data_IF_071332696326
#
_entry.id   IF_071332696326
#
_cell.length_a   1.000
_cell.length_b   1.000
_cell.length_c   1.000
_cell.angle_alpha   90.00
_cell.angle_beta   90.00
_cell.angle_gamma   90.00
#
_symmetry.space_group_name_H-M   'P 1'
#
loop_
_entity.id
_entity.type
_entity.pdbx_description
1 polymer ?
#
# COMPACT_ATOMS: atom_id res chain seq x y z
N UNK A 1 -26.06 0.14 27.60
CA UNK A 1 -24.50 -0.47 27.61
C UNK A 1 -24.43 -1.31 26.67
N UNK A 2 -25.50 -2.31 25.81
CA UNK A 2 -25.22 -3.42 24.90
C UNK A 2 -25.35 -2.48 23.47
N UNK A 3 -26.62 -1.47 23.70
CA UNK A 3 -26.88 -0.17 22.64
C UNK A 3 -25.67 0.23 22.05
N UNK A 4 -25.29 1.24 23.35
CA UNK A 4 -23.86 2.11 23.27
C UNK A 4 -23.13 1.45 22.50
N UNK A 5 -22.39 0.43 22.84
CA UNK A 5 -21.10 -0.41 23.11
C UNK A 5 -21.42 -0.90 21.04
N UNK A 6 -22.39 -1.08 20.68
CA UNK A 6 -22.70 -1.73 19.44
C UNK A 6 -22.07 -0.09 18.44
N UNK A 7 -23.30 1.34 19.12
CA UNK A 7 -23.30 2.46 18.14
C UNK A 7 -21.33 2.51 18.12
N UNK A 8 -20.99 2.28 18.94
CA UNK A 8 -19.26 3.04 18.94
C UNK A 8 -18.46 2.05 17.78
N UNK A 9 -18.53 0.62 17.76
CA UNK A 9 -17.57 -0.05 16.99
C UNK A 9 -18.86 0.28 14.95
N UNK A 10 -19.87 0.60 15.44
CA UNK A 10 -20.77 0.91 14.13
C UNK A 10 -19.61 2.26 13.27
N UNK A 11 -19.40 3.30 14.82
CA UNK A 11 -19.19 4.28 13.87
C UNK A 11 -17.44 4.32 13.33
N UNK A 12 -16.75 3.52 13.96
CA UNK A 12 -15.34 2.41 13.70
C UNK A 12 -15.44 2.11 12.04
N UNK A 13 -16.79 1.26 12.00
CA UNK A 13 -16.89 0.31 10.57
C UNK A 13 -17.66 1.79 9.80
N UNK A 14 -18.41 2.64 9.61
CA UNK A 14 -18.32 3.61 9.36
C UNK A 14 -16.99 4.37 8.30
N UNK A 15 -16.70 4.84 9.40
CA UNK A 15 -14.96 5.47 8.80
C UNK A 15 -14.37 4.57 8.10
N UNK A 16 -13.99 3.48 8.72
CA UNK A 16 -12.85 2.22 7.95
C UNK A 16 -13.80 2.20 6.16
N UNK A 17 -15.17 2.53 6.15
CA UNK A 17 -15.64 1.95 5.26
C UNK A 17 -15.48 3.04 4.03
N UNK A 18 -15.90 4.72 4.50
CA UNK A 18 -15.39 5.92 3.88
C UNK A 18 -14.16 6.04 3.85
N UNK A 19 -13.43 6.02 4.44
CA UNK A 19 -11.33 5.47 3.93
C UNK A 19 -11.21 4.87 3.24
N UNK A 20 -11.92 3.71 2.97
CA UNK A 20 -11.28 2.51 2.17
C UNK A 20 -12.01 2.78 0.82
N UNK A 21 -12.96 3.78 0.55
CA UNK A 21 -13.52 4.37 -0.56
C UNK A 21 -13.00 4.89 -1.58
N UNK A 22 -11.46 4.24 -1.74
CA UNK A 22 -10.21 5.15 -2.43
C UNK A 22 -10.57 4.71 -4.06
N UNK A 23 -11.79 5.15 -4.60
CA UNK A 23 -12.43 5.88 -5.92
C UNK A 23 -11.13 5.85 -7.39
N UNK A 24 -9.87 6.98 -6.75
CA UNK A 24 -9.10 6.88 -7.47
C UNK A 24 -8.15 6.30 -7.48
N UNK A 25 -7.81 4.86 -6.98
CA UNK A 25 -6.82 4.43 -6.89
C UNK A 25 -6.27 3.47 -8.09
N UNK A 26 -7.77 2.83 -8.44
CA UNK A 26 -7.54 2.00 -9.88
C UNK A 26 -6.88 2.87 -11.17
N UNK A 27 -7.32 4.02 -11.08
CA UNK A 27 -6.48 5.05 -12.54
C UNK A 27 -6.54 5.70 -12.06
N UNK A 28 -5.17 6.24 -11.19
CA UNK A 28 -4.46 7.75 -11.25
C UNK A 28 -3.61 7.68 -12.02
N UNK A 29 -2.64 6.44 -12.51
CA UNK A 29 -1.52 7.04 -13.91
C UNK A 29 -2.44 7.16 -14.83
N UNK A 30 -3.74 6.31 -15.40
CA UNK A 30 -4.27 6.88 -16.42
C UNK A 30 -4.56 7.79 -16.39
N UNK A 31 -5.22 8.55 -15.16
CA UNK A 31 -5.78 9.96 -15.14
C UNK A 31 -4.54 11.08 -15.16
N UNK A 32 -4.11 11.13 -14.93
CA UNK A 32 -2.29 11.60 -14.91
C UNK A 32 -1.60 12.09 -16.47
N UNK A 33 -1.87 10.65 -17.08
CA UNK A 33 -1.79 10.46 -18.42
C UNK A 33 -2.62 11.17 -19.17
N UNK A 34 -4.04 11.53 -19.00
CA UNK A 34 -4.79 12.03 -19.48
C UNK A 34 -4.47 13.63 -19.48
N UNK A 35 -3.93 14.11 -18.16
CA UNK A 35 -3.50 15.11 -17.68
C UNK A 35 -2.12 15.72 -18.84
N UNK A 36 -1.76 14.87 -19.28
CA UNK A 36 -0.36 15.10 -20.64
C UNK A 36 1.01 14.83 -19.77
N UNK A 37 1.17 13.73 -18.53
CA UNK A 37 2.35 13.37 -17.67
C UNK A 37 2.93 12.75 -18.41
N UNK A 38 4.12 12.36 -18.40
CA UNK A 38 5.27 11.38 -18.74
C UNK A 38 4.89 10.55 -18.07
N UNK A 39 5.73 8.99 -18.09
CA UNK A 39 5.16 8.24 -17.08
C UNK A 39 6.09 8.63 -16.01
N UNK A 40 7.36 8.70 -16.43
CA UNK A 40 8.59 9.04 -15.67
C UNK A 40 8.24 10.36 -14.75
N UNK A 41 7.55 11.25 -14.93
CA UNK A 41 6.79 12.46 -13.76
C UNK A 41 6.19 11.69 -13.47
N UNK A 42 5.39 11.00 -13.66
CA UNK A 42 4.33 10.13 -12.56
C UNK A 42 4.98 9.82 -11.59
N UNK A 43 5.96 8.64 -11.93
CA UNK A 43 6.80 8.08 -11.28
C UNK A 43 7.94 8.84 -10.02
N UNK A 44 8.15 10.24 -10.36
CA UNK A 44 8.85 11.24 -9.39
C UNK A 44 7.63 11.60 -8.03
N UNK A 45 6.26 11.98 -8.89
CA UNK A 45 5.10 11.92 -7.72
C UNK A 45 5.17 11.21 -7.05
N UNK A 46 5.19 9.51 -7.30
CA UNK A 46 5.28 8.47 -5.91
C UNK A 46 6.83 8.47 -5.32
N UNK A 47 7.97 9.18 -5.54
CA UNK A 47 9.02 9.27 -5.33
C UNK A 47 8.57 10.68 -3.80
N UNK A 48 8.08 11.40 -4.31
CA UNK A 48 7.51 12.29 -3.45
C UNK A 48 6.60 12.66 -2.61
N UNK A 49 5.61 11.37 -2.83
CA UNK A 49 4.59 10.43 -1.63
C UNK A 49 5.67 9.69 -0.36
N UNK A 50 6.47 8.60 -0.70
CA UNK A 50 7.12 8.08 -0.51
C UNK A 50 8.22 9.10 0.32
N UNK A 51 8.61 10.25 0.15
CA UNK A 51 9.52 11.27 0.68
C UNK A 51 9.01 11.81 1.90
N UNK A 52 7.63 12.02 1.24
CA UNK A 52 6.97 13.02 2.47
C UNK A 52 5.48 12.18 3.46
N UNK A 53 5.48 10.72 3.33
CA UNK A 53 5.01 10.35 4.01
C UNK A 53 6.30 9.70 5.35
N UNK A 54 7.42 9.33 4.96
CA UNK A 54 8.44 9.25 5.55
C UNK A 54 8.75 10.25 6.58
N UNK A 55 8.47 11.67 6.08
CA UNK A 55 9.34 12.71 6.73
C UNK A 55 8.09 13.73 7.86
N UNK A 56 6.86 12.80 7.53
CA UNK A 56 5.71 13.32 8.00
C UNK A 56 5.34 12.19 9.23
N UNK A 57 5.73 11.20 8.99
CA UNK A 57 5.69 9.98 10.56
C UNK A 57 5.35 10.15 11.29
N UNK A 58 6.82 11.18 12.38
CA UNK A 58 6.85 11.21 12.93
C UNK A 58 6.37 13.33 13.78
N UNK A 59 5.93 14.07 12.81
CA UNK A 59 5.45 14.97 12.80
C UNK A 59 3.92 14.50 13.19
N UNK A 60 3.16 13.80 12.39
CA UNK A 60 1.41 13.66 12.56
C UNK A 60 1.53 12.76 13.70
N UNK A 61 1.95 11.72 14.19
CA UNK A 61 1.97 11.61 15.61
C UNK A 61 2.06 11.65 16.73
N UNK A 62 2.35 13.35 16.61
CA UNK A 62 2.70 14.09 17.94
C UNK A 62 1.11 14.77 18.08
N UNK A 63 1.14 15.20 16.36
CA UNK A 63 -0.47 15.96 16.45
C UNK A 63 -1.30 14.88 17.04
N UNK A 64 -1.15 13.84 16.81
CA UNK A 64 -2.14 12.81 17.21
C UNK A 64 -2.17 12.85 18.63
N UNK A 65 -1.13 12.94 19.26
CA UNK A 65 -0.77 12.80 20.54
C UNK A 65 -1.18 13.96 21.68
N UNK A 66 -1.06 15.32 20.99
CA UNK A 66 -1.50 16.82 21.75
C UNK A 66 -2.76 16.99 21.50
N UNK A 67 -3.13 16.56 20.27
CA UNK A 67 -4.79 17.22 19.82
C UNK A 67 -5.90 16.57 19.99
N UNK A 68 -5.33 14.81 20.53
CA UNK A 68 -6.12 13.82 19.75
C UNK A 68 -6.06 12.60 18.94
N UNK A 69 -6.23 11.60 18.90
CA UNK A 69 -6.69 10.52 17.18
C UNK A 69 -7.23 11.32 16.80
N UNK A 70 -9.06 11.34 17.18
CA UNK A 70 -9.82 11.77 16.44
C UNK A 70 -9.74 12.82 15.22
N UNK A 71 -9.03 14.50 16.15
CA UNK A 71 -8.97 15.14 15.72
C UNK A 71 -7.76 15.34 14.60
N UNK A 72 -6.76 14.54 14.85
CA UNK A 72 -6.33 14.01 13.72
C UNK A 72 -6.22 12.95 12.47
N UNK A 73 -7.12 11.99 12.94
CA UNK A 73 -8.08 11.37 11.45
C UNK A 73 -8.88 12.15 10.93
N UNK A 74 -9.58 13.50 11.25
CA UNK A 74 -10.06 14.92 10.76
C UNK A 74 -9.35 15.06 9.92
N UNK A 75 -8.54 16.13 10.71
CA UNK A 75 -7.36 16.22 9.63
C UNK A 75 -7.00 15.89 8.69
N UNK A 76 -6.61 14.52 8.70
CA UNK A 76 -5.95 13.77 7.81
C UNK A 76 -6.80 13.72 6.64
N UNK A 77 -7.94 13.46 6.89
CA UNK A 77 -9.38 13.39 5.57
C UNK A 77 -9.80 14.87 5.04
N UNK A 78 -9.27 15.85 5.44
CA UNK A 78 -9.52 17.03 5.15
C UNK A 78 -8.39 17.12 4.09
N UNK A 79 -7.12 16.69 4.97
CA UNK A 79 -5.67 16.95 3.92
C UNK A 79 -5.84 15.90 2.58
N UNK A 80 -6.50 14.65 2.99
CA UNK A 80 -7.04 14.11 1.64
C UNK A 80 -7.85 14.16 0.61
N UNK A 81 -9.21 15.28 1.02
CA UNK A 81 -9.88 15.98 0.38
C UNK A 81 -9.65 16.90 -0.55
N UNK A 82 -8.11 17.62 0.11
CA UNK A 82 -7.55 19.36 -0.72
C UNK A 82 -6.20 18.22 -1.56
N UNK A 83 -5.94 17.54 -1.11
CA UNK A 83 -5.27 16.64 -2.44
C UNK A 83 -5.78 16.16 -3.68
N UNK A 84 -7.17 15.66 -3.24
CA UNK A 84 -7.79 15.10 -4.55
C UNK A 84 -8.66 16.28 -5.31
N UNK A 85 -8.58 17.47 -4.42
CA UNK A 85 -9.23 18.93 -5.17
C UNK A 85 -8.25 19.55 -6.29
N UNK A 86 -6.92 19.36 -5.80
CA UNK A 86 -5.63 19.82 -6.42
C UNK A 86 -5.43 18.96 -7.42
N UNK A 87 -5.18 17.69 -7.15
CA UNK A 87 -5.47 16.88 -8.22
C UNK A 87 -6.11 17.09 -9.64
N UNK A 88 -7.56 16.96 -9.32
CA UNK A 88 -9.06 17.47 -10.12
C UNK A 88 -8.41 18.54 -10.73
N UNK A 89 -8.35 19.60 -10.60
CA UNK A 89 -8.34 21.29 -10.92
C UNK A 89 -6.69 21.30 -11.88
N UNK A 90 -5.85 21.13 -11.60
CA UNK A 90 -3.89 21.09 -11.79
C UNK A 90 -3.61 20.05 -12.68
N UNK A 91 -3.28 20.76 -14.00
CA UNK A 91 -2.09 19.95 -14.98
C UNK A 91 -0.65 20.51 -14.71
N UNK A 92 -0.71 21.61 -13.65
CA UNK A 92 0.81 21.73 -13.46
C UNK A 92 1.59 20.80 -12.52
N UNK A 93 3.05 19.98 -12.93
CA UNK A 93 3.46 19.52 -12.29
C UNK A 93 3.68 19.50 -10.89
N UNK A 94 4.36 20.90 -10.18
CA UNK A 94 4.32 21.56 -9.27
C UNK A 94 3.26 21.14 -7.98
N UNK A 95 2.19 21.56 -8.72
CA UNK A 95 0.80 21.40 -7.64
C UNK A 95 0.05 20.00 -7.71
N UNK A 96 1.03 19.11 -8.78
CA UNK A 96 0.52 17.33 -8.62
C UNK A 96 1.45 17.03 -7.28
N UNK A 97 3.12 17.52 -7.62
CA UNK A 97 4.07 17.22 -6.64
C UNK A 97 3.54 17.50 -4.97
N UNK A 98 2.91 18.60 -5.01
CA UNK A 98 2.39 18.93 -3.67
C UNK A 98 1.26 18.23 -3.04
N UNK A 99 -0.03 18.25 -3.91
CA UNK A 99 -0.75 17.07 -3.66
C UNK A 99 -0.69 15.60 -3.69
N UNK A 100 0.74 14.87 -4.27
CA UNK A 100 0.55 13.72 -3.81
C UNK A 100 1.82 13.85 -2.24
N UNK A 101 2.41 14.50 -2.17
CA UNK A 101 2.76 15.11 -0.62
C UNK A 101 1.61 15.53 0.38
N UNK A 102 0.33 16.07 0.17
CA UNK A 102 -0.74 16.11 1.20
C UNK A 102 -1.03 14.51 1.09
N UNK A 103 -1.59 14.35 0.10
CA UNK A 103 -1.71 13.03 0.31
C UNK A 103 -0.78 12.10 1.10
N UNK A 104 0.32 11.50 1.16
CA UNK A 104 0.92 11.16 1.95
C UNK A 104 0.72 11.34 3.28
N UNK A 105 0.73 13.35 3.50
CA UNK A 105 0.72 13.30 4.94
C UNK A 105 -0.74 13.10 5.80
N UNK A 106 -1.63 12.82 4.77
CA UNK A 106 -2.86 12.62 5.39
C UNK A 106 -3.21 11.16 5.69
N UNK A 107 -2.37 10.20 4.86
CA UNK A 107 -2.15 8.76 5.07
C UNK A 107 -1.71 8.81 6.64
N UNK A 108 -0.33 9.36 6.56
CA UNK A 108 0.26 9.31 8.08
C UNK A 108 -0.72 9.46 9.05
N UNK A 109 -1.31 10.46 9.10
CA UNK A 109 -2.92 10.98 10.35
C UNK A 109 -3.27 10.15 10.80
N UNK A 110 -3.51 8.82 9.63
CA UNK A 110 -4.49 7.90 9.55
C UNK A 110 -4.07 6.44 10.35
N UNK A 111 -2.57 6.42 9.96
CA UNK A 111 -2.34 5.09 9.87
C UNK A 111 -2.28 4.13 11.60
N UNK A 112 -1.68 5.64 12.21
CA UNK A 112 -0.84 5.07 14.03
C UNK A 112 -2.59 5.55 14.79
N UNK A 113 -3.15 6.56 13.96
CA UNK A 113 -4.55 7.26 15.40
C UNK A 113 -5.34 6.08 15.35
N UNK A 114 -5.79 5.81 14.26
CA UNK A 114 -7.11 4.75 13.99
C UNK A 114 -6.91 3.88 15.20
N UNK A 115 -5.77 2.99 14.45
CA UNK A 115 -6.01 1.49 15.21
C UNK A 115 -5.69 1.74 16.76
N UNK A 116 -4.72 2.87 16.96
CA UNK A 116 -4.88 3.13 18.45
C UNK A 116 -6.19 3.40 19.37
N UNK A 117 -6.78 4.19 18.81
CA UNK A 117 -7.75 4.46 18.60
C UNK A 117 -9.56 3.85 19.20
N UNK A 118 -9.42 2.44 18.22
CA UNK A 118 -9.53 1.38 18.31
C UNK A 118 -9.56 0.38 19.42
N UNK A 119 -8.27 0.26 19.59
CA UNK A 119 -7.44 -0.56 21.26
C UNK A 119 -8.10 0.06 22.24
N UNK A 120 -7.66 1.42 22.37
CA UNK A 120 -8.23 1.90 23.62
C UNK A 120 -9.69 1.96 23.90
N UNK A 121 -10.13 2.08 22.70
CA UNK A 121 -11.98 2.28 23.08
C UNK A 121 -12.46 0.23 23.08
N UNK A 122 -11.70 -0.36 22.76
CA UNK A 122 -12.04 -1.79 22.88
C UNK A 122 -11.49 -2.14 24.40
N UNK A 123 -10.77 -1.29 25.17
CA UNK A 123 -10.16 -2.26 25.83
C UNK A 123 -10.81 -1.19 26.88
N UNK A 124 -11.03 0.07 26.98
CA UNK A 124 -11.54 1.25 27.80
C UNK A 124 -13.67 0.15 28.21
N UNK A 125 -13.71 0.38 27.30
CA UNK A 125 -15.07 -0.22 27.10
C UNK A 125 -15.74 -2.01 27.15
N UNK A 126 -14.46 -2.15 27.25
CA UNK A 126 -14.07 -3.91 27.36
C UNK A 126 -15.15 -4.58 26.48
N UNK A 127 -15.24 -4.22 24.81
CA UNK A 127 -15.80 -4.88 23.96
C UNK A 127 -15.65 -6.14 23.52
N UNK A 128 -14.73 -7.12 23.93
CA UNK A 128 -14.07 -7.96 23.83
C UNK A 128 -12.71 -8.35 23.33
N UNK A 129 -12.28 -9.30 21.99
CA UNK A 129 -11.42 -9.72 21.64
C UNK A 129 -10.66 -8.50 20.64
N UNK A 130 -9.36 -7.53 20.68
CA UNK A 130 -9.31 -6.61 20.06
C UNK A 130 -9.23 -7.20 18.44
N UNK A 131 -8.21 -8.41 18.80
CA UNK A 131 -8.11 -8.82 17.30
C UNK A 131 -8.94 -9.45 16.74
N UNK A 132 -9.95 -9.85 17.15
CA UNK A 132 -11.40 -10.52 16.26
C UNK A 132 -11.90 -9.14 15.91
N UNK A 133 -12.13 -7.82 16.50
CA UNK A 133 -12.55 -6.84 16.39
C UNK A 133 -12.02 -5.95 15.24
N UNK A 134 -10.47 -5.79 15.17
CA UNK A 134 -9.66 -5.36 14.72
C UNK A 134 -9.70 -6.07 12.73
N UNK A 135 -9.66 -7.62 12.84
CA UNK A 135 -9.73 -8.66 11.91
C UNK A 135 -11.27 -8.02 11.25
N UNK A 136 -12.49 -7.65 11.70
CA UNK A 136 -13.32 -7.67 10.96
C UNK A 136 -13.56 -5.82 10.47
N UNK A 137 -12.64 -5.17 10.90
CA UNK A 137 -12.61 -3.90 10.68
C UNK A 137 -11.73 -3.85 9.53
N UNK A 138 -10.73 -4.23 9.56
CA UNK A 138 -9.70 -4.63 8.26
C UNK A 138 -10.75 -5.18 7.15
N UNK A 139 -11.72 -6.17 7.71
CA UNK A 139 -12.22 -7.00 6.31
C UNK A 139 -13.34 -5.86 5.82
N UNK A 140 -13.80 -4.70 6.07
CA UNK A 140 -14.51 -3.58 5.87
C UNK A 140 -13.33 -2.52 5.26
N UNK A 141 -12.27 -2.74 5.15
CA UNK A 141 -10.82 -1.93 4.29
C UNK A 141 -11.45 -2.93 2.73
N UNK A 142 -11.24 -3.74 2.86
CA UNK A 142 -11.21 -4.80 1.85
C UNK A 142 -12.27 -4.84 0.95
N UNK A 143 -13.45 -4.67 1.40
CA UNK A 143 -15.01 -4.29 0.94
C UNK A 143 -14.95 -3.09 0.38
N UNK A 144 -14.57 -1.98 1.24
CA UNK A 144 -14.79 -0.89 0.45
C UNK A 144 -14.20 -0.48 -0.39
N UNK A 145 -12.57 -0.91 -0.39
CA UNK A 145 -11.36 -0.70 -1.86
C UNK A 145 -11.88 -1.83 -2.74
N UNK A 146 -12.61 -2.73 -2.78
CA UNK A 146 -13.50 -3.75 -3.81
C UNK A 146 -14.60 -3.07 -4.30
N UNK A 147 -15.49 -2.20 -3.22
CA UNK A 147 -16.46 -1.32 -3.84
C UNK A 147 -16.55 -0.04 -4.71
N UNK A 148 -15.15 0.60 -4.39
CA UNK A 148 -14.37 1.38 -4.81
C UNK A 148 -14.38 1.16 -6.41
N UNK A 149 -13.18 0.20 -6.89
CA UNK A 149 -12.70 -0.64 -7.99
C UNK A 149 -13.84 -1.02 -8.66
N UNK A 150 -15.12 -1.39 -8.15
CA UNK A 150 -16.26 -2.19 -8.92
C UNK A 150 -17.21 -0.67 -9.07
N UNK A 151 -17.40 0.47 -8.54
CA UNK A 151 -17.52 1.39 -8.95
C UNK A 151 -16.91 2.34 -10.08
N UNK A 152 -15.47 2.33 -9.71
CA UNK A 152 -14.72 3.14 -10.99
C UNK A 152 -15.25 2.17 -12.20
N UNK A 153 -15.36 1.09 -12.03
CA UNK A 153 -15.44 0.11 -13.45
C UNK A 153 -16.68 0.22 -13.98
N UNK A 154 -17.87 1.12 -13.29
CA UNK A 154 -19.09 1.43 -13.45
C UNK A 154 -19.43 3.08 -14.41
N UNK A 155 -18.80 3.64 -13.48
CA UNK A 155 -18.12 5.14 -14.22
C UNK A 155 -17.62 4.94 -15.10
N UNK A 156 -16.62 4.21 -15.90
CA UNK A 156 -15.76 4.24 -17.30
C UNK A 156 -16.73 3.65 -18.10
N UNK A 157 -17.70 2.67 -17.41
CA UNK A 157 -18.66 1.77 -18.18
C UNK A 157 -19.95 3.03 -19.24
N UNK A 158 -20.11 3.34 -18.25
CA UNK A 158 -21.13 5.17 -18.31
C UNK A 158 -20.59 5.55 -19.09
N UNK A 159 -19.26 5.57 -19.47
CA UNK A 159 -18.66 7.23 -20.86
C UNK A 159 -18.33 8.05 -20.02
N UNK A 160 -18.71 8.30 -18.36
CA UNK A 160 -17.95 8.92 -17.47
C UNK A 160 -16.44 9.70 -17.31
N UNK A 161 -16.66 10.67 -17.29
CA UNK A 161 -14.74 10.95 -17.38
C UNK A 161 -14.30 10.61 -16.27
N UNK A 162 -13.25 10.38 -16.08
CA UNK A 162 -12.17 10.08 -14.80
C UNK A 162 -12.59 10.81 -13.47
N UNK A 163 -12.57 12.38 -14.04
CA UNK A 163 -12.79 12.93 -13.01
C UNK A 163 -13.65 13.47 -12.28
N UNK A 164 -14.94 12.24 -12.37
CA UNK A 164 -15.77 12.06 -11.28
C UNK A 164 -15.39 11.23 -10.06
N UNK A 165 -14.61 10.21 -10.47
CA UNK A 165 -13.85 9.17 -9.30
C UNK A 165 -13.24 10.38 -8.30
N UNK A 166 -12.48 11.48 -8.52
CA UNK A 166 -11.85 12.62 -7.98
C UNK A 166 -13.14 12.97 -6.96
N UNK A 167 -14.19 13.69 -7.33
CA UNK A 167 -15.50 14.35 -7.04
C UNK A 167 -15.97 13.03 -6.07
N UNK A 168 -15.68 11.99 -6.48
CA UNK A 168 -16.41 11.01 -5.49
C UNK A 168 -15.17 10.91 -4.14
N UNK A 169 -14.14 10.48 -4.23
CA UNK A 169 -13.34 10.75 -3.09
C UNK A 169 -13.36 12.09 -2.49
N UNK A 170 -13.42 13.01 -3.25
CA UNK A 170 -13.77 14.77 -1.79
C UNK A 170 -14.72 14.50 -1.12
N UNK A 171 -16.08 13.48 -1.78
CA UNK A 171 -17.38 13.44 -0.97
C UNK A 171 -16.82 12.17 -0.13
N UNK A 172 -16.70 11.25 -0.13
CA UNK A 172 -15.80 10.41 1.02
C UNK A 172 -15.29 10.60 2.01
N UNK A 173 -14.23 11.71 1.37
CA UNK A 173 -12.93 12.14 2.31
C UNK A 173 -14.05 13.73 3.78
N UNK A 174 -14.96 14.43 2.97
CA UNK A 174 -15.71 14.64 3.66
C UNK A 174 -16.60 14.00 4.42
N UNK A 175 -17.36 13.19 4.42
CA UNK A 175 -18.09 12.00 4.74
C UNK A 175 -17.52 11.58 6.17
N UNK A 176 -16.29 11.30 5.86
CA UNK A 176 -15.73 10.61 6.82
C UNK A 176 -15.06 11.65 7.71
N UNK A 177 -14.86 13.05 7.49
CA UNK A 177 -14.78 14.02 8.67
C UNK A 177 -16.01 14.18 9.27
N UNK A 178 -17.19 14.29 8.98
CA UNK A 178 -17.81 14.24 9.52
C UNK A 178 -18.51 12.75 10.52
N UNK A 179 -18.12 11.16 10.10
CA UNK A 179 -17.80 10.46 11.08
C UNK A 179 -17.32 10.85 12.33
N UNK A 180 -15.69 11.11 11.90
CA UNK A 180 -15.31 11.59 12.83
C UNK A 180 -15.70 12.41 14.07
N UNK A 181 -16.93 13.25 13.61
CA UNK A 181 -17.56 13.86 14.96
C UNK A 181 -18.03 12.59 15.96
N UNK A 182 -18.62 11.60 15.28
CA UNK A 182 -19.50 10.48 16.02
C UNK A 182 -18.71 9.39 17.13
N UNK A 183 -17.44 9.64 16.61
CA UNK A 183 -15.93 8.58 17.26
C UNK A 183 -16.03 9.33 18.60
N UNK A 184 -16.02 8.27 19.29
CA UNK A 184 -15.75 8.67 21.28
C UNK A 184 -14.32 8.58 21.19
N UNK A 185 -14.22 9.72 21.91
CA UNK A 185 -13.04 9.58 22.42
C UNK A 185 -11.90 9.19 23.47
N UNK A 186 -11.04 8.52 23.90
CA UNK A 186 -10.79 8.08 24.86
C UNK A 186 -10.16 9.08 26.07
N UNK A 187 -10.25 8.75 27.28
CA UNK A 187 -9.73 9.94 28.37
C UNK A 187 -8.48 9.70 27.90
N UNK A 188 -7.81 11.10 28.09
CA UNK A 188 -6.62 11.08 27.67
C UNK A 188 -5.70 11.15 29.24
N UNK A 189 -5.05 10.81 29.56
CA UNK A 189 -4.16 10.74 30.52
C UNK A 189 -3.18 11.95 29.80
N UNK A 190 -3.74 12.95 30.57
CA UNK A 190 -2.48 14.20 30.71
C UNK A 190 -1.16 14.18 30.48
N UNK A 191 -0.68 13.83 30.04
CA UNK A 191 0.76 14.33 29.40
C UNK A 191 1.55 15.74 29.78
N UNK A 192 1.97 15.80 30.92
CA UNK A 192 2.51 16.80 31.25
C UNK A 192 3.11 18.17 30.34
N UNK A 193 3.10 18.84 29.83
CA UNK A 193 3.91 20.35 28.96
C UNK A 193 5.16 19.56 29.05
N UNK A 194 6.18 19.42 29.96
CA UNK A 194 7.32 18.78 29.76
C UNK A 194 7.63 17.53 28.79
N UNK A 195 6.83 16.74 29.10
CA UNK A 195 6.76 15.63 27.99
C UNK A 195 6.88 16.39 26.49
N UNK A 196 5.90 16.86 26.20
CA UNK A 196 5.26 17.30 25.07
C UNK A 196 7.23 18.31 24.22
N UNK A 197 7.91 18.81 24.94
CA UNK A 197 9.16 19.12 24.60
C UNK A 197 9.97 17.92 24.60
N UNK A 198 9.87 17.13 25.39
CA UNK A 198 11.20 15.83 25.19
C UNK A 198 10.25 14.63 24.08
N UNK A 199 9.22 15.07 23.56
CA UNK A 199 8.10 14.57 22.34
C UNK A 199 9.15 15.01 21.55
N UNK A 200 8.88 15.73 20.88
CA UNK A 200 10.24 16.08 19.48
C UNK A 200 11.17 15.44 19.66
N UNK A 201 11.94 15.68 20.60
CA UNK A 201 13.58 15.11 20.33
C UNK A 201 13.31 13.83 20.44
N UNK A 202 12.64 13.02 21.00
CA UNK A 202 12.19 11.38 21.14
C UNK A 202 11.74 11.01 19.76
N UNK A 203 11.03 11.70 19.27
CA UNK A 203 10.10 11.51 18.06
C UNK A 203 11.36 11.22 17.00
N UNK A 204 12.28 12.80 16.68
CA UNK A 204 13.20 12.53 15.60
C UNK A 204 14.50 11.37 16.32
N UNK A 205 14.84 10.95 17.56
CA UNK A 205 15.32 10.15 17.86
C UNK A 205 14.92 8.38 17.77
N UNK A 206 13.51 8.48 17.59
CA UNK A 206 13.08 7.61 17.12
C UNK A 206 13.25 6.88 15.50
N UNK A 207 13.03 8.10 14.83
CA UNK A 207 13.10 7.49 13.52
C UNK A 207 14.49 7.94 12.75
N UNK A 208 15.81 8.49 13.61
CA UNK A 208 17.05 8.01 13.73
C UNK A 208 17.54 6.88 14.06
N UNK A 209 16.57 6.36 15.47
CA UNK A 209 16.90 4.61 16.16
C UNK A 209 16.29 3.60 14.51
N UNK A 210 14.88 4.12 14.06
CA UNK A 210 14.54 3.00 12.91
C UNK A 210 15.64 3.05 12.22
N UNK A 211 16.04 4.39 11.19
CA UNK A 211 17.53 3.91 10.49
C UNK A 211 18.16 3.32 10.50
N UNK A 212 19.22 3.03 11.85
CA UNK A 212 19.77 2.56 12.65
C UNK A 212 19.31 1.10 12.83
N UNK A 213 18.29 0.71 13.12
CA UNK A 213 17.62 -0.37 13.36
C UNK A 213 17.88 -1.24 11.66
N UNK A 214 17.60 -0.43 10.99
CA UNK A 214 17.10 -1.04 9.56
C UNK A 214 18.91 -1.23 9.29
N UNK A 215 19.46 -0.38 9.18
CA UNK A 215 21.14 -0.51 8.51
C UNK A 215 21.60 -1.28 9.52
N UNK A 216 21.25 -1.82 10.88
CA UNK A 216 21.26 -3.08 11.77
C UNK A 216 21.53 -4.34 11.02
N UNK A 217 19.83 -4.39 10.74
CA UNK A 217 19.08 -5.36 9.90
C UNK A 217 20.04 -5.75 8.61
N UNK A 218 20.54 -4.94 8.03
CA UNK A 218 21.02 -5.16 6.62
C UNK A 218 22.56 -5.48 6.81
N UNK A 219 22.91 -5.38 8.12
CA UNK A 219 24.24 -5.92 8.67
C UNK A 219 23.83 -7.82 8.43
N UNK A 220 22.52 -7.76 8.65
CA UNK A 220 22.82 -9.67 9.21
C UNK A 220 22.32 -9.67 7.61
N UNK A 221 23.65 -10.86 7.26
CA UNK A 221 23.07 -11.37 6.11
C UNK A 221 21.87 -11.73 5.30
N UNK A 222 21.09 -12.54 6.01
CA UNK A 222 20.05 -13.72 6.45
C UNK A 222 18.69 -12.69 5.82
N UNK A 223 18.78 -11.06 6.98
CA UNK A 223 17.44 -10.37 6.78
C UNK A 223 17.80 -9.50 5.81
N UNK A 224 19.61 -8.84 5.50
CA UNK A 224 19.68 -8.30 4.43
C UNK A 224 18.84 -8.82 2.90
N UNK A 225 18.88 -9.88 2.80
CA UNK A 225 18.89 -10.96 1.65
C UNK A 225 17.14 -10.87 1.66
N UNK A 226 16.80 -11.53 2.28
CA UNK A 226 15.00 -11.31 2.37
C UNK A 226 14.29 -9.78 1.94
N UNK A 227 14.50 -8.60 2.91
CA UNK A 227 14.20 -7.25 3.00
C UNK A 227 14.73 -7.25 1.51
N UNK A 228 15.87 -7.30 0.98
CA UNK A 228 16.23 -6.62 -0.50
C UNK A 228 15.32 -7.66 -1.54
N UNK A 229 14.89 -8.99 -1.02
CA UNK A 229 14.24 -9.74 -2.58
C UNK A 229 13.39 -8.72 -2.11
N UNK A 230 12.41 -8.84 -0.90
CA UNK A 230 10.95 -8.52 -1.28
C UNK A 230 10.99 -7.03 -1.62
N UNK A 231 11.63 -5.82 -0.97
CA UNK A 231 11.76 -4.66 -1.67
C UNK A 231 11.64 -4.42 -2.79
N UNK A 232 12.78 -5.17 -3.51
CA UNK A 232 12.89 -5.04 -5.10
C UNK A 232 11.05 -5.69 -5.58
N UNK A 233 11.39 -6.82 -5.28
CA UNK A 233 9.93 -7.72 -5.78
C UNK A 233 8.47 -6.76 -5.60
N UNK A 234 8.42 -6.79 -4.57
CA UNK A 234 7.49 -6.06 -3.73
C UNK A 234 7.23 -4.49 -4.41
N UNK A 235 8.11 -3.26 -4.81
CA UNK A 235 8.12 -2.66 -5.85
C UNK A 235 7.52 -2.72 -7.08
N UNK A 236 8.55 -3.90 -7.72
CA UNK A 236 8.02 -4.39 -9.32
C UNK A 236 6.41 -4.20 -9.11
N UNK A 237 6.25 -5.83 -8.28
CA UNK A 237 4.48 -5.76 -8.20
C UNK A 237 3.73 -4.35 -8.00
N UNK A 238 4.10 -3.59 -7.02
CA UNK A 238 3.20 -2.28 -6.96
C UNK A 238 2.83 -1.19 -8.23
N UNK A 239 4.47 -1.72 -8.61
CA UNK A 239 4.51 -0.41 -9.78
C UNK A 239 3.99 -1.01 -11.22
N UNK A 240 3.95 -2.58 -11.20
CA UNK A 240 2.56 -3.05 -12.40
C UNK A 240 1.18 -3.02 -12.14
N UNK A 241 1.01 -3.31 -10.38
CA UNK A 241 -0.18 -2.27 -10.35
C UNK A 241 -0.71 -1.77 -10.60
N UNK A 242 0.02 -0.22 -10.38
CA UNK A 242 -0.47 1.32 -11.19
C UNK A 242 0.23 1.05 -12.62
N UNK A 243 1.16 0.68 -12.85
CA UNK A 243 1.42 0.95 -14.83
C UNK A 243 0.84 0.15 -15.46
N UNK A 244 0.44 -1.24 -14.84
CA UNK A 244 -0.25 -2.03 -15.42
C UNK A 244 -1.56 -1.64 -15.72
N UNK A 245 -2.50 -0.70 -15.47
CA UNK A 245 -3.65 -0.06 -15.49
C UNK A 245 -3.41 0.56 -17.02
N UNK A 246 -2.52 1.66 -17.30
CA UNK A 246 -2.39 2.24 -18.45
C UNK A 246 -1.91 1.06 -19.71
N UNK A 247 -0.25 0.11 -18.94
CA UNK A 247 0.03 -0.63 -20.18
C UNK A 247 -1.61 -1.55 -20.89
N UNK A 248 -2.39 -2.23 -19.43
CA UNK A 248 -3.90 -3.03 -20.18
C UNK A 248 -4.79 -1.51 -20.91
N UNK A 249 -4.90 -0.53 -20.66
CA UNK A 249 -5.34 0.64 -21.70
C UNK A 249 -4.82 0.59 -23.17
N UNK A 250 -3.68 0.51 -23.18
CA UNK A 250 -2.62 0.84 -24.30
C UNK A 250 -3.01 -0.80 -24.97
N UNK A 251 -3.17 -2.06 -24.78
CA UNK A 251 -3.45 -3.03 -25.17
C UNK A 251 -5.23 -3.44 -25.61
N UNK A 252 -5.76 -2.26 -25.17
CA UNK A 252 -7.07 -2.32 -25.72
C UNK A 252 -7.95 -3.07 -24.99
N UNK A 253 -7.51 -3.41 -23.55
CA UNK A 253 -8.56 -3.81 -22.36
C UNK A 253 -9.08 -2.68 -22.08
N UNK A 254 -10.43 -2.92 -22.17
CA UNK A 254 -11.45 -1.28 -21.94
C UNK A 254 -11.12 -1.39 -20.21
N UNK A 255 -11.12 -0.17 -19.95
CA UNK A 255 -11.02 0.43 -18.58
C UNK A 255 -11.98 0.06 -17.41
N UNK A 256 -13.04 -0.64 -18.05
CA UNK A 256 -13.89 -1.23 -17.16
C UNK A 256 -13.41 -2.78 -16.64
N UNK A 257 -12.74 -3.47 -17.44
CA UNK A 257 -12.69 -4.40 -17.08
C UNK A 257 -11.03 -4.75 -16.10
N UNK A 258 -9.81 -3.37 -16.37
CA UNK A 258 -9.15 -2.76 -15.19
C UNK A 258 -9.56 -3.27 -13.85
N UNK A 259 -10.63 -2.05 -13.59
CA UNK A 259 -11.47 -2.12 -12.58
C UNK A 259 -11.93 -3.49 -11.64
N UNK A 260 -12.48 -4.06 -12.81
CA UNK A 260 -13.02 -5.23 -11.96
C UNK A 260 -12.11 -6.09 -11.86
N UNK A 261 -11.12 -6.66 -12.49
CA UNK A 261 -10.05 -7.09 -12.40
C UNK A 261 -9.39 -7.08 -10.56
N UNK A 262 -9.06 -5.52 -10.89
CA UNK A 262 -8.74 -4.82 -9.18
C UNK A 262 -9.67 -5.19 -8.30
N UNK A 263 -10.75 -5.13 -8.06
CA UNK A 263 -11.75 -5.48 -7.27
C UNK A 263 -12.06 -6.73 -7.00
N UNK A 264 -11.47 -7.88 -8.02
CA UNK A 264 -11.70 -9.56 -8.15
C UNK A 264 -9.85 -9.96 -7.09
N UNK A 265 -9.16 -8.96 -8.24
CA UNK A 265 -7.78 -9.27 -6.93
C UNK A 265 -7.60 -9.40 -5.52
N UNK A 266 -8.94 -7.77 -5.27
CA UNK A 266 -8.98 -7.55 -3.72
C UNK A 266 -9.43 -8.17 -3.05
N UNK A 267 -10.83 -9.15 -3.59
CA UNK A 267 -11.25 -10.03 -2.94
C UNK A 267 -11.26 -11.13 -2.88
N UNK A 268 -9.80 -11.77 -3.82
CA UNK A 268 -9.13 -12.79 -4.00
C UNK A 268 -7.92 -13.03 -3.03
N UNK A 269 -7.97 -11.57 -2.50
CA UNK A 269 -6.20 -11.62 -1.90
C UNK A 269 -6.81 -12.44 -0.49
N UNK A 270 -7.56 -12.16 -0.01
CA UNK A 270 -8.70 -13.05 1.04
C UNK A 270 -7.81 -14.26 1.17
N UNK A 271 -8.29 -15.25 0.59
CA UNK A 271 -7.79 -16.58 0.39
C UNK A 271 -6.06 -16.85 0.42
N UNK A 272 -5.16 -16.06 -0.62
CA UNK A 272 -3.96 -16.46 -0.69
C UNK A 272 -3.32 -16.10 0.91
N UNK A 273 -3.58 -15.17 1.74
CA UNK A 273 -3.51 -14.54 2.68
C UNK A 273 -3.66 -15.60 3.96
N UNK A 274 -4.74 -16.56 3.91
CA UNK A 274 -5.57 -17.24 4.86
C UNK A 274 -4.57 -18.92 4.45
N UNK A 275 -4.38 -19.00 3.26
CA UNK A 275 -3.75 -20.16 2.92
C UNK A 275 -1.98 -20.40 2.93
N UNK A 276 -1.49 -19.23 3.25
CA UNK A 276 0.04 -18.68 2.95
C UNK A 276 0.35 -20.10 3.80
N UNK A 277 -0.10 -20.28 5.29
CA UNK A 277 0.67 -21.39 5.91
C UNK A 277 0.39 -22.71 5.45
N UNK A 278 -0.84 -23.51 4.52
CA UNK A 278 -0.80 -24.66 3.65
C UNK A 278 -0.27 -24.32 2.76
N UNK A 279 0.20 -23.53 1.79
CA UNK A 279 1.75 -23.35 0.88
C UNK A 279 2.96 -23.51 1.38
N UNK A 280 3.14 -22.75 2.29
CA UNK A 280 4.07 -23.09 2.91
C UNK A 280 5.14 -24.47 3.57
N UNK A 281 3.71 -24.97 4.18
CA UNK A 281 4.03 -26.47 4.04
C UNK A 281 3.73 -27.91 3.63
N UNK A 282 2.96 -27.44 2.30
CA UNK A 282 3.13 -28.47 1.21
C UNK A 282 4.36 -28.22 -0.07
N UNK A 283 4.78 -26.57 0.27
CA UNK A 283 5.97 -26.28 -0.61
C UNK A 283 7.51 -26.42 0.20
N UNK A 284 7.57 -25.81 1.57
CA UNK A 284 8.26 -25.42 2.01
C UNK A 284 8.83 -23.54 1.88
N UNK A 285 8.79 -23.73 3.07
CA UNK A 285 8.82 -21.59 3.42
C UNK A 285 10.11 -21.63 1.98
N UNK A 286 11.36 -22.20 2.57
CA UNK A 286 12.47 -22.17 1.77
C UNK A 286 12.12 -21.71 -0.23
N UNK A 287 11.59 -23.01 -0.37
CA UNK A 287 10.74 -22.60 -2.09
C UNK A 287 9.79 -21.74 -2.25
N UNK A 288 8.90 -21.33 -1.68
CA UNK A 288 8.20 -20.75 -1.60
C UNK A 288 8.88 -19.42 -1.77
N UNK A 289 9.37 -18.88 -1.01
CA UNK A 289 10.39 -17.36 -0.75
C UNK A 289 11.04 -17.83 -2.79
N UNK A 290 12.07 -18.54 -2.33
CA UNK A 290 13.27 -18.64 -3.75
C UNK A 290 12.02 -18.75 -5.13
N UNK A 291 11.26 -19.67 -5.15
CA UNK A 291 11.09 -19.47 -6.37
C UNK A 291 9.08 -18.47 -6.63
N UNK A 292 8.71 -18.17 -5.86
CA UNK A 292 7.93 -16.93 -5.51
C UNK A 292 8.77 -15.48 -5.90
N UNK A 293 9.84 -14.94 -5.39
CA UNK A 293 11.01 -14.03 -6.65
C UNK A 293 11.28 -13.92 -7.58
N UNK A 294 11.39 -14.97 -8.50
CA UNK A 294 11.33 -14.80 -9.59
C UNK A 294 10.12 -15.60 -10.36
N UNK A 295 8.98 -15.84 -10.16
CA UNK A 295 7.61 -15.66 -10.53
C UNK A 295 6.91 -14.62 -10.77
N UNK A 296 7.34 -13.34 -9.84
CA UNK A 296 6.66 -12.50 -9.95
C UNK A 296 7.11 -11.72 -11.18
N UNK A 297 8.54 -11.28 -11.55
CA UNK A 297 8.77 -10.80 -12.35
C UNK A 297 9.18 -11.48 -13.69
N UNK A 298 8.89 -13.15 -13.79
CA UNK A 298 8.57 -13.61 -14.87
C UNK A 298 7.03 -13.91 -15.44
N UNK A 299 6.28 -13.17 -14.62
CA UNK A 299 4.91 -13.10 -14.75
C UNK A 299 4.55 -11.79 -15.70
N UNK A 300 5.43 -11.09 -14.97
CA UNK A 300 5.15 -9.58 -15.10
C UNK A 300 6.35 -10.04 -16.52
N UNK A 301 6.97 -9.81 -16.85
CA UNK A 301 7.88 -9.94 -18.58
C UNK A 301 6.84 -10.56 -19.45
N UNK A 302 6.10 -11.88 -19.35
CA UNK A 302 5.22 -12.44 -19.57
C UNK A 302 4.21 -11.80 -19.96
N UNK A 303 3.31 -11.03 -19.65
CA UNK A 303 2.44 -9.94 -19.35
C UNK A 303 2.74 -8.96 -20.29
N UNK A 304 3.99 -8.43 -20.47
CA UNK A 304 4.76 -7.07 -21.14
C UNK A 304 5.21 -7.33 -22.55
N UNK A 305 5.49 -8.58 -23.04
CA UNK A 305 5.65 -8.98 -24.24
C UNK A 305 4.43 -9.61 -25.13
N UNK A 306 3.68 -9.90 -24.22
CA UNK A 306 2.02 -10.31 -25.42
C UNK A 306 1.57 -9.00 -26.12
N UNK A 307 1.48 -9.58 -27.34
CA UNK A 307 1.70 -7.79 -28.00
C UNK A 307 0.07 -7.68 -28.00
N UNK A 308 -0.45 -5.71 -28.29
CA UNK A 308 -1.46 -5.75 -27.86
C UNK A 308 -2.24 -5.41 -28.95
N UNK A 309 -2.11 -6.22 -29.73
CA UNK A 309 -3.17 -6.57 -31.20
C UNK A 309 -4.02 -7.52 -31.67
N UNK A 310 -3.83 -8.00 -29.94
CA UNK A 310 -4.73 -9.86 -30.36
C UNK A 310 -5.99 -9.75 -29.99
N UNK A 311 -6.72 -10.86 -30.30
CA UNK A 311 -8.18 -11.19 -29.67
C UNK A 311 -8.31 -11.33 -28.63
N UNK A 312 -9.67 -11.60 -28.11
CA UNK A 312 -10.31 -11.08 -26.60
C UNK A 312 -9.50 -12.28 -25.85
N UNK A 313 -9.49 -13.29 -26.10
CA UNK A 313 -8.36 -14.37 -25.36
C UNK A 313 -6.79 -14.14 -24.91
N UNK A 314 -6.40 -13.14 -25.82
CA UNK A 314 -5.12 -12.46 -25.40
C UNK A 314 -5.51 -11.31 -24.29
N UNK A 315 -6.23 -10.65 -24.36
CA UNK A 315 -7.03 -9.77 -23.74
C UNK A 315 -7.52 -10.36 -22.29
N UNK A 316 -8.07 -11.73 -22.41
CA UNK A 316 -8.86 -12.22 -21.15
C UNK A 316 -7.33 -12.72 -20.21
N UNK A 317 -6.18 -13.39 -21.17
CA UNK A 317 -5.00 -13.55 -20.53
C UNK A 317 -4.02 -12.34 -19.91
N UNK A 318 -4.20 -11.29 -20.57
CA UNK A 318 -3.42 -10.19 -19.90
C UNK A 318 -3.59 -9.98 -18.76
N UNK A 319 -5.40 -9.72 -18.45
CA UNK A 319 -5.81 -9.81 -17.04
C UNK A 319 -5.69 -11.01 -16.74
N UNK A 320 -5.66 -11.66 -16.82
CA UNK A 320 -4.95 -12.59 -15.66
C UNK A 320 -3.99 -12.74 -15.21
N UNK A 321 -2.75 -12.50 -15.94
CA UNK A 321 -1.24 -12.19 -15.52
C UNK A 321 -1.48 -10.85 -15.03
N UNK A 322 -1.82 -10.08 -15.39
CA UNK A 322 -2.15 -8.91 -14.13
C UNK A 322 -2.44 -9.23 -12.46
N UNK A 323 -3.60 -9.92 -13.04
CA UNK A 323 -3.98 -10.52 -11.28
C UNK A 323 -3.27 -11.41 -10.75
N UNK A 324 -2.46 -12.46 -11.41
CA UNK A 324 -1.46 -13.22 -10.69
C UNK A 324 -0.47 -12.52 -10.22
N UNK A 325 0.13 -11.28 -10.84
CA UNK A 325 0.82 -10.28 -9.73
C UNK A 325 0.51 -9.95 -8.69
N UNK A 326 -0.69 -9.23 -8.48
CA UNK A 326 -1.26 -9.09 -6.89
C UNK A 326 -1.67 -10.20 -5.84
N UNK A 327 -1.73 -11.35 -6.43
CA UNK A 327 -2.05 -12.81 -5.47
C UNK A 327 -0.99 -13.34 -5.42
N UNK A 328 -0.12 -13.09 -5.91
CA UNK A 328 1.51 -13.75 -5.72
C UNK A 328 2.11 -12.82 -4.94
N UNK A 329 2.09 -11.01 -4.62
CA UNK A 329 2.05 -10.21 -4.08
C UNK A 329 1.71 -10.93 -2.40
N UNK A 330 0.30 -11.20 -2.61
CA UNK A 330 -0.83 -10.96 -1.35
C UNK A 330 0.10 -12.54 -0.46
N UNK A 331 0.41 -13.47 -1.24
CA UNK A 331 0.78 -15.02 -1.12
C UNK A 331 2.13 -14.86 -0.46
N UNK A 332 2.95 -14.32 -0.97
CA UNK A 332 4.40 -14.53 -0.48
C UNK A 332 4.56 -13.23 0.37
N UNK A 333 3.60 -12.06 1.22
CA UNK A 333 4.18 -11.21 2.06
C UNK A 333 3.97 -12.05 3.39
N UNK A 334 3.47 -12.77 3.69
CA UNK A 334 2.89 -13.37 5.22
C UNK A 334 4.44 -14.62 5.51
N UNK A 335 4.48 -14.26 4.13
CA UNK A 335 5.54 -15.83 3.84
C UNK A 335 7.16 -15.04 4.48
N UNK A 336 7.18 -13.87 3.63
CA UNK A 336 8.17 -13.36 3.58
C UNK A 336 8.62 -12.80 5.45
N UNK A 337 7.66 -11.88 5.80
CA UNK A 337 7.37 -11.68 6.79
C UNK A 337 7.09 -12.82 8.13
N UNK A 338 7.12 -13.80 7.94
CA UNK A 338 6.96 -15.02 8.77
C UNK A 338 8.35 -15.30 9.01
N UNK A 339 9.38 -15.43 7.68
CA UNK A 339 10.56 -15.70 7.63
C UNK A 339 11.46 -14.62 8.69
N UNK A 340 11.35 -13.38 8.03
CA UNK A 340 12.17 -12.14 9.00
C UNK A 340 11.67 -12.14 10.13
N UNK A 341 10.94 -12.56 10.99
CA UNK A 341 10.47 -12.57 12.07
C UNK A 341 10.93 -13.92 13.11
N UNK A 342 10.92 -14.78 12.27
CA UNK A 342 11.79 -16.19 12.35
C UNK A 342 13.10 -15.79 13.10
N UNK A 343 13.88 -15.03 12.02
CA UNK A 343 15.39 -14.90 12.14
C UNK A 343 15.71 -13.91 13.55
N UNK A 344 14.75 -13.00 14.27
CA UNK A 344 14.89 -12.32 15.13
C UNK A 344 14.12 -12.61 16.27
N UNK A 345 14.86 -11.89 17.76
CA UNK A 345 14.03 -12.14 19.04
C UNK A 345 12.75 -11.29 19.52
N UNK A 346 11.88 -11.73 20.24
CA UNK A 346 10.67 -11.29 20.31
C UNK A 346 10.58 -10.50 20.41
N UNK A 347 11.84 -9.29 21.27
CA UNK A 347 11.59 -7.88 21.55
C UNK A 347 11.92 -6.72 20.67
N UNK A 348 12.88 -7.42 19.01
CA UNK A 348 13.19 -6.64 18.37
C UNK A 348 12.00 -6.78 16.93
N UNK A 349 10.97 -7.67 17.13
CA UNK A 349 10.33 -7.99 15.78
C UNK A 349 9.89 -6.46 15.07
N UNK A 350 9.31 -5.91 16.18
CA UNK A 350 8.48 -4.23 15.71
C UNK A 350 9.85 -3.61 15.26
N UNK A 351 10.64 -3.50 15.02
CA UNK A 351 12.20 -2.89 14.58
C UNK A 351 12.40 -3.41 13.42
N UNK A 352 12.02 -4.55 12.92
CA UNK A 352 12.03 -5.53 12.16
C UNK A 352 11.30 -5.18 10.83
N UNK A 353 10.31 -5.29 11.15
CA UNK A 353 8.90 -4.62 10.77
C UNK A 353 8.49 -3.71 10.19
N UNK A 354 9.77 -2.36 10.95
CA UNK A 354 9.69 -1.00 10.27
C UNK A 354 10.65 -0.82 9.29
N UNK A 355 11.83 -1.57 9.74
CA UNK A 355 12.79 -2.09 8.81
C UNK A 355 12.39 -2.19 7.10
N UNK A 356 12.13 -3.15 7.34
CA UNK A 356 10.75 -3.69 6.09
C UNK A 356 10.23 -2.89 5.04
N UNK A 357 9.47 -1.95 6.00
CA UNK A 357 8.23 -0.79 5.53
C UNK A 357 9.39 0.39 4.72
N UNK A 358 10.19 0.23 5.72
CA UNK A 358 11.24 1.60 5.04
C UNK A 358 12.00 1.14 3.77
N UNK A 359 12.64 0.19 3.86
CA UNK A 359 13.24 -0.49 2.44
C UNK A 359 12.62 -0.77 1.60
N UNK A 360 11.01 -1.10 1.39
CA UNK A 360 10.14 -1.09 0.86
C UNK A 360 9.91 0.29 0.15
N UNK A 361 9.63 1.55 0.96
CA UNK A 361 10.04 2.81 0.64
C UNK A 361 10.61 3.42 -0.28
N UNK A 362 12.06 3.05 0.41
CA UNK A 362 13.29 3.34 -0.57
C UNK A 362 13.10 3.16 -2.24
N UNK A 363 12.76 1.52 -1.95
CA UNK A 363 12.75 0.68 -3.18
C UNK A 363 12.43 0.89 -4.33
N UNK A 364 10.34 1.66 -3.55
CA UNK A 364 9.62 2.32 -4.57
C UNK A 364 10.09 3.54 -5.21
N UNK A 365 10.92 4.22 -4.53
CA UNK A 365 11.21 5.78 -5.06
C UNK A 365 12.27 5.56 -6.04
N UNK A 366 12.80 4.39 -6.18
CA UNK A 366 13.64 4.17 -7.20
C UNK A 366 13.32 3.01 -8.68
N UNK A 367 12.37 1.61 -8.05
CA UNK A 367 12.03 1.39 -9.06
C UNK A 367 10.44 1.73 -9.75
N UNK A 368 10.03 2.78 -9.12
CA UNK A 368 8.68 3.13 -9.83
C UNK A 368 9.05 4.56 -11.19
N UNK A 369 9.75 5.46 -10.67
CA UNK A 369 9.97 6.04 -11.48
C UNK A 369 11.46 5.39 -12.45
N UNK A 370 11.52 4.08 -12.14
CA UNK A 370 12.67 3.94 -13.32
C UNK A 370 11.93 2.98 -14.46
N UNK A 371 10.60 2.03 -14.22
CA UNK A 371 9.76 2.08 -14.78
C UNK A 371 9.14 2.72 -15.37
N UNK A 372 8.66 4.22 -15.21
CA UNK A 372 8.44 4.84 -15.73
C UNK A 372 8.95 5.83 -16.99
N UNK A 373 10.56 5.52 -16.38
CA UNK A 373 11.49 6.01 -17.56
C UNK A 373 11.46 5.33 -18.66
N UNK A 374 11.85 4.14 -18.29
CA UNK A 374 11.84 3.00 -19.49
C UNK A 374 10.45 2.89 -20.35
N UNK A 375 9.13 3.21 -19.85
CA UNK A 375 7.67 2.86 -20.27
C UNK A 375 8.12 4.56 -21.69
N UNK A 376 8.40 5.70 -20.89
CA UNK A 376 8.25 6.73 -21.51
C UNK A 376 9.77 7.08 -22.87
N UNK A 377 10.70 6.34 -22.71
CA UNK A 377 11.46 5.67 -23.71
C UNK A 377 11.62 4.19 -24.62
N UNK A 378 10.98 3.37 -23.99
CA UNK A 378 10.72 2.21 -25.36
C UNK A 378 9.39 1.93 -25.77
N UNK A 379 8.25 2.79 -24.90
CA UNK A 379 6.87 2.27 -24.28
C UNK A 379 6.68 1.45 -23.67
N UNK A 380 4.89 1.58 -23.26
CA UNK A 380 5.41 0.78 -21.56
C UNK A 380 5.50 -0.40 -21.70
N UNK A 381 4.59 -1.31 -23.10
CA UNK A 381 5.48 -2.73 -22.70
C UNK A 381 6.48 -3.38 -22.59
N UNK A 382 7.49 -2.78 -23.80
CA UNK A 382 9.14 -2.75 -23.56
C UNK A 382 9.57 -2.36 -22.27
N UNK A 383 8.98 -1.30 -21.59
CA UNK A 383 9.38 -0.75 -20.56
C UNK A 383 9.53 -1.37 -19.49
N UNK A 384 8.12 -2.28 -18.63
CA UNK A 384 8.03 -3.09 -18.32
C UNK A 384 8.77 -4.47 -18.45
N UNK A 385 8.85 -4.86 -19.42
CA UNK A 385 9.55 -5.68 -19.66
C UNK A 385 11.03 -5.61 -19.24
N UNK A 386 11.62 -4.69 -20.08
CA UNK A 386 12.75 -4.41 -19.29
C UNK A 386 13.26 -4.34 -17.70
N UNK A 387 12.78 -3.71 -16.94
CA UNK A 387 12.41 -3.22 -16.00
C UNK A 387 12.31 -4.69 -15.37
N UNK A 388 11.08 -5.99 -15.57
CA UNK A 388 11.32 -7.13 -14.90
C UNK A 388 12.58 -8.26 -15.39
N UNK A 389 13.11 -8.06 -16.64
CA UNK A 389 14.54 -8.12 -16.63
C UNK A 389 15.84 -7.37 -15.68
N UNK A 390 16.01 -6.35 -15.74
CA UNK A 390 16.81 -5.79 -14.41
C UNK A 390 16.30 -6.52 -12.55
N UNK A 391 14.83 -5.95 -12.48
CA UNK A 391 14.51 -6.99 -11.52
C UNK A 391 15.10 -8.51 -11.19
N UNK A 392 14.77 -9.25 -12.33
CA UNK A 392 15.55 -10.70 -12.36
C UNK A 392 17.09 -10.80 -12.21
N UNK A 393 17.52 -9.85 -12.81
CA UNK A 393 19.32 -9.84 -12.48
C UNK A 393 19.48 -9.67 -11.26
N UNK A 394 18.90 -8.65 -10.44
CA UNK A 394 18.93 -8.08 -9.40
C UNK A 394 18.51 -9.33 -7.92
N UNK A 395 17.57 -9.71 -8.63
CA UNK A 395 16.75 -10.70 -7.28
C UNK A 395 17.71 -12.82 -7.42
N UNK A 396 18.28 -12.42 -8.81
CA UNK A 396 18.77 -13.97 -9.25
C UNK A 396 20.16 -14.85 -8.18
N UNK A 397 21.26 -13.52 -8.29
CA UNK A 397 22.22 -13.59 -7.00
C UNK A 397 21.61 -13.81 -5.11
N UNK A 398 20.57 -12.84 -4.90
CA UNK A 398 19.63 -13.16 -3.93
C UNK A 398 19.01 -14.30 -3.60
N UNK A 399 18.68 -14.61 -4.39
CA UNK A 399 17.98 -15.84 -4.32
C UNK A 399 18.36 -17.34 -4.15
N UNK A 400 19.83 -17.08 -4.52
CA UNK A 400 20.98 -18.43 -4.61
C UNK A 400 21.25 -18.33 -2.79
N UNK A 401 21.38 -17.44 -2.54
CA UNK A 401 21.56 -16.29 -1.20
C UNK A 401 20.27 -16.71 -0.34
N UNK A 402 19.55 -16.88 -0.24
CA UNK A 402 17.78 -16.77 0.53
C UNK A 402 18.06 -18.27 0.58
N UNK A 403 18.67 -19.24 -0.51
CA UNK A 403 18.14 -20.57 -0.33
C UNK A 403 19.32 -21.18 0.44
N UNK A 404 20.19 -20.69 0.85
CA UNK A 404 21.72 -21.17 1.33
C UNK A 404 21.16 -20.75 3.40
N UNK A 405 20.64 -19.52 3.28
CA UNK A 405 20.29 -18.63 4.64
C UNK A 405 19.02 -19.33 5.30
N UNK A 406 17.84 -19.60 4.27
CA UNK A 406 16.82 -19.97 5.29
C UNK A 406 16.85 -21.62 5.76
N UNK A 407 17.74 -22.26 4.98
CA UNK A 407 17.54 -23.63 4.80
C UNK A 407 18.28 -24.00 6.37
N UNK A 408 19.41 -23.38 7.21
CA UNK A 408 20.03 -22.76 7.91
C UNK A 408 19.16 -23.06 9.15
N UNK A 409 17.82 -22.79 8.91
CA UNK A 409 17.00 -21.87 10.24
C UNK A 409 15.61 -22.82 10.17
N UNK A 410 15.91 -24.30 9.51
CA UNK A 410 15.07 -25.42 9.40
C UNK A 410 15.54 -26.38 9.79
N UNK A 411 17.08 -26.79 9.76
CA UNK A 411 17.47 -27.39 11.23
C UNK A 411 17.58 -27.64 12.49
#
# INVERSE_FOLDING_TARGET
MKHENKGILNTAYAYMLLFSLRFTEVYWVVYLREKGLAYAAIGLLETIFHIASFASEVPTGLVADRFGRKASMAVGRLIAAASAAVTLLSRNWTALAAAFALNAVSYTFHSGAFEALVYDTVAEKRLGDFTKIWGRINSTYLIGTSLAAGTAGLVVRAGLPLSWLYRAAIVADIAAVAVCFFIPESPREKSGTEESRAGYRGAFASLASDARNMLNALRQEELRNLFLAWAVMGSLGTSIAFYGQSFLKESLVPLSFVAWAGMIANLAAVFPTRSAHILEKRFGRRNLITWGVLALPAVVFTMAVIPAELNWGWRALLIALYLSVTLISETLYPVFSNAANSLVESKHRAAVLSSEGMLFSVSMMVVFPAVGFLGDRFGLGPGIAAAAVLVVAALLPLAGRIRKSVGRVAA
#
